data_IF_559454322156
#
_entry.id   IF_559454322156
#
_cell.length_a   1.000
_cell.length_b   1.000
_cell.length_c   1.000
_cell.angle_alpha   90.00
_cell.angle_beta   90.00
_cell.angle_gamma   90.00
#
_symmetry.space_group_name_H-M   'P 1'
#
loop_
_entity.id
_entity.type
_entity.pdbx_description
1 polymer ?
#
# COMPACT_ATOMS: atom_id res chain seq x y z
N UNK A 1 6.10 9.64 -20.44
CA UNK A 1 7.73 10.36 -20.40
C UNK A 1 7.63 11.31 -19.30
N UNK A 2 5.95 11.83 -18.47
CA UNK A 2 6.09 13.26 -17.70
C UNK A 2 5.66 14.53 -18.07
N UNK A 3 6.34 14.00 -19.76
CA UNK A 3 6.36 16.14 -20.69
C UNK A 3 4.78 15.83 -21.60
N UNK A 4 4.81 14.38 -22.21
CA UNK A 4 3.70 15.05 -22.98
C UNK A 4 2.16 14.38 -22.46
N UNK A 5 1.19 14.98 -22.61
CA UNK A 5 0.22 14.17 -21.63
C UNK A 5 -1.31 14.23 -22.78
N UNK A 6 -1.96 13.48 -23.18
CA UNK A 6 -3.29 12.83 -23.45
C UNK A 6 -4.13 13.06 -22.61
N UNK A 7 -5.07 13.79 -22.59
CA UNK A 7 -6.59 13.86 -22.52
C UNK A 7 -7.18 12.36 -22.33
N UNK A 8 -7.41 11.47 -21.19
CA UNK A 8 -8.31 10.40 -21.32
C UNK A 8 -9.74 11.04 -21.09
N UNK A 9 -9.79 11.93 -19.96
CA UNK A 9 -11.04 12.28 -19.37
C UNK A 9 -11.29 13.88 -19.49
N UNK A 10 -12.39 14.19 -20.04
CA UNK A 10 -12.83 15.68 -19.71
C UNK A 10 -13.95 15.89 -18.71
N UNK A 11 -14.17 16.24 -17.89
CA UNK A 11 -15.28 16.60 -17.01
C UNK A 11 -15.11 18.44 -16.41
N UNK A 12 -14.43 19.00 -17.25
CA UNK A 12 -14.31 20.83 -17.63
C UNK A 12 -15.83 21.46 -17.14
N UNK A 13 -17.23 20.62 -17.99
CA UNK A 13 -17.92 21.19 -17.68
C UNK A 13 -18.68 20.69 -16.27
N UNK A 14 -18.15 20.30 -15.36
CA UNK A 14 -19.06 19.42 -14.22
C UNK A 14 -18.65 20.64 -13.40
N UNK A 15 -19.45 21.23 -12.86
CA UNK A 15 -19.51 22.25 -12.07
C UNK A 15 -20.08 22.12 -10.01
N UNK A 16 -20.27 20.45 -10.43
CA UNK A 16 -20.77 20.39 -9.19
C UNK A 16 -19.71 19.46 -8.26
N UNK A 17 -20.06 19.23 -6.91
CA UNK A 17 -18.85 18.84 -5.78
C UNK A 17 -19.12 16.67 -6.04
N UNK A 18 -18.18 16.14 -6.48
CA UNK A 18 -18.09 15.05 -6.47
C UNK A 18 -17.00 13.94 -5.68
N UNK A 19 -17.78 13.80 -4.49
CA UNK A 19 -17.04 13.53 -3.54
C UNK A 19 -16.62 12.36 -3.51
N UNK A 20 -17.25 11.31 -4.10
CA UNK A 20 -16.97 9.79 -4.58
C UNK A 20 -17.53 9.49 -6.27
N UNK A 21 -16.06 9.85 -6.69
CA UNK A 21 -16.07 10.40 -8.47
C UNK A 21 -15.57 8.54 -9.06
N UNK A 22 -16.34 7.90 -9.66
CA UNK A 22 -15.84 7.05 -10.27
C UNK A 22 -15.84 7.13 -11.96
N UNK A 23 -14.61 6.68 -12.35
CA UNK A 23 -14.06 7.18 -14.09
C UNK A 23 -14.20 5.40 -14.57
N UNK A 24 -14.54 5.51 -15.27
CA UNK A 24 -14.17 3.98 -15.56
C UNK A 24 -14.09 4.44 -17.46
N UNK A 25 -12.72 3.64 -18.00
CA UNK A 25 -12.75 4.06 -19.53
C UNK A 25 -13.02 3.03 -20.48
N UNK A 26 -13.87 3.15 -21.22
CA UNK A 26 -13.54 2.30 -22.31
C UNK A 26 -13.12 1.51 -22.82
N UNK A 27 -11.97 1.45 -22.90
CA UNK A 27 -10.78 0.87 -23.45
C UNK A 27 -9.59 0.86 -22.09
N UNK A 28 -8.66 -0.07 -22.00
CA UNK A 28 -7.81 -0.06 -21.16
C UNK A 28 -6.81 1.25 -22.25
N UNK A 29 -5.74 1.55 -21.60
CA UNK A 29 -4.99 2.97 -21.61
C UNK A 29 -3.51 2.36 -21.03
N UNK A 30 -2.06 2.08 -21.91
CA UNK A 30 -1.09 1.65 -20.98
C UNK A 30 -0.22 3.14 -20.97
N UNK A 31 -0.36 3.48 -19.58
CA UNK A 31 0.12 4.91 -19.09
C UNK A 31 1.06 4.28 -17.64
N UNK A 32 2.29 5.32 -17.66
CA UNK A 32 2.97 5.45 -16.38
C UNK A 32 3.16 6.42 -15.77
N UNK A 33 1.92 7.85 -15.76
CA UNK A 33 1.88 9.10 -15.42
C UNK A 33 0.20 9.12 -15.31
N UNK A 34 -0.37 9.60 -14.54
CA UNK A 34 -1.30 9.87 -14.18
C UNK A 34 -1.25 11.49 -13.82
N UNK A 35 -2.18 12.26 -14.37
CA UNK A 35 -2.25 14.11 -14.06
C UNK A 35 -3.88 14.48 -14.09
N UNK A 36 -4.20 14.43 -12.71
CA UNK A 36 -5.45 15.31 -12.45
C UNK A 36 -5.17 16.87 -12.51
N UNK A 37 -6.01 17.89 -13.33
CA UNK A 37 -6.29 19.40 -12.95
C UNK A 37 -7.47 19.51 -13.13
N UNK A 38 -7.74 20.30 -12.14
CA UNK A 38 -8.48 21.07 -11.68
C UNK A 38 -8.74 22.48 -12.18
N UNK A 39 -9.66 22.47 -13.31
CA UNK A 39 -10.22 23.86 -14.24
C UNK A 39 -10.75 25.00 -13.25
N UNK A 40 -11.83 24.31 -12.28
CA UNK A 40 -12.67 25.13 -11.42
C UNK A 40 -13.16 24.41 -10.37
N UNK A 41 -12.70 25.69 -9.19
CA UNK A 41 -12.84 25.28 -8.03
C UNK A 41 -13.18 26.64 -6.96
N UNK A 42 -14.29 26.85 -7.03
CA UNK A 42 -14.81 28.08 -6.59
C UNK A 42 -14.65 28.52 -4.76
N UNK A 43 -14.28 27.32 -4.36
CA UNK A 43 -13.63 27.30 -2.83
C UNK A 43 -12.30 28.39 -2.87
N UNK A 44 -11.44 28.54 -3.95
CA UNK A 44 -10.28 28.56 -4.21
C UNK A 44 -9.48 27.66 -3.33
N UNK A 45 -9.71 26.52 -3.10
CA UNK A 45 -8.79 25.25 -2.76
C UNK A 45 -8.88 24.23 -3.22
N UNK A 46 -8.36 23.38 -3.68
CA UNK A 46 -8.74 22.13 -4.40
C UNK A 46 -7.69 21.11 -3.42
N UNK A 47 -8.56 20.21 -2.94
CA UNK A 47 -7.89 18.53 -2.30
C UNK A 47 -8.44 17.14 -3.01
N UNK A 48 -7.90 16.70 -2.72
CA UNK A 48 -8.21 15.03 -3.12
C UNK A 48 -7.91 14.17 -1.87
N UNK A 49 -8.99 13.96 -1.52
CA UNK A 49 -8.56 12.91 0.01
C UNK A 49 -7.98 11.47 -0.78
N UNK A 50 -8.04 11.24 -1.57
CA UNK A 50 -7.77 10.04 -1.80
C UNK A 50 -7.73 9.89 -3.25
N UNK A 51 -6.74 8.76 -3.89
CA UNK A 51 -6.61 8.46 -5.27
C UNK A 51 -6.66 7.13 -5.65
N UNK A 52 -7.19 6.28 -6.36
CA UNK A 52 -6.38 4.99 -6.43
C UNK A 52 -7.65 4.49 -7.59
N UNK A 53 -6.20 4.15 -8.72
CA UNK A 53 -6.20 3.59 -10.29
C UNK A 53 -5.79 2.44 -9.76
N UNK A 54 -7.12 1.94 -10.71
CA UNK A 54 -6.89 0.23 -11.20
C UNK A 54 -6.92 -0.15 -12.58
N UNK A 55 -6.34 -0.77 -12.63
CA UNK A 55 -5.69 -1.22 -14.05
C UNK A 55 -5.21 -2.72 -14.02
N UNK A 56 -4.57 -3.33 -15.36
CA UNK A 56 -4.15 -4.97 -15.26
C UNK A 56 -2.69 -4.49 -15.91
N UNK A 57 -1.92 -5.22 -15.25
CA UNK A 57 -0.51 -5.36 -15.48
C UNK A 57 0.36 -6.60 -16.05
N UNK A 58 0.75 -7.14 -17.32
CA UNK A 58 1.30 -8.27 -17.51
C UNK A 58 2.71 -8.41 -17.40
N UNK A 59 2.56 -8.69 -15.72
CA UNK A 59 3.75 -8.94 -15.54
C UNK A 59 3.25 -10.03 -14.18
N UNK A 60 4.22 -10.86 -13.75
CA UNK A 60 3.94 -11.68 -12.29
C UNK A 60 3.76 -10.85 -11.13
N UNK A 61 3.19 -11.49 -10.16
CA UNK A 61 3.10 -11.19 -8.70
C UNK A 61 4.47 -11.28 -8.13
N UNK A 62 4.88 -10.67 -7.02
CA UNK A 62 5.72 -11.16 -6.72
C UNK A 62 5.97 -12.68 -6.29
N UNK A 63 7.25 -12.74 -5.54
CA UNK A 63 7.79 -13.66 -4.87
C UNK A 63 7.20 -13.75 -3.22
N UNK A 64 7.02 -14.61 -2.30
CA UNK A 64 6.76 -14.55 -1.12
C UNK A 64 7.79 -13.88 -0.04
N UNK A 65 7.71 -12.98 0.37
CA UNK A 65 8.84 -12.32 1.00
C UNK A 65 9.01 -13.26 2.87
N UNK A 66 10.20 -13.07 3.45
CA UNK A 66 10.44 -13.93 4.55
C UNK A 66 10.85 -12.85 5.42
N UNK A 67 10.43 -12.96 6.78
CA UNK A 67 11.11 -12.56 7.69
C UNK A 67 12.28 -13.30 7.87
N UNK A 68 13.08 -12.11 8.08
CA UNK A 68 14.79 -12.31 8.97
C UNK A 68 15.03 -11.83 10.10
N UNK A 69 14.61 -10.54 10.38
CA UNK A 69 14.74 -10.51 11.82
C UNK A 69 12.53 -10.19 12.36
N UNK A 70 12.64 -10.33 13.93
CA UNK A 70 11.72 -9.73 14.52
C UNK A 70 12.25 -10.13 15.87
N UNK A 71 12.04 -8.92 16.27
CA UNK A 71 12.97 -8.25 17.77
C UNK A 71 11.93 -7.55 18.52
N UNK A 72 11.35 -7.59 19.71
CA UNK A 72 11.17 -7.04 20.80
C UNK A 72 12.45 -5.63 21.19
N UNK A 73 11.83 -4.74 20.99
CA UNK A 73 12.80 -3.80 21.63
C UNK A 73 13.15 -3.77 23.44
N UNK A 74 14.07 -3.66 23.56
CA UNK A 74 14.14 -4.08 25.32
C UNK A 74 13.58 -2.73 26.00
N UNK A 75 14.41 -1.33 25.52
CA UNK A 75 14.17 -0.39 25.93
C UNK A 75 12.90 0.40 25.88
N UNK A 76 12.45 -0.23 24.58
CA UNK A 76 10.45 0.18 24.59
C UNK A 76 9.87 -1.10 23.59
N UNK A 77 9.32 -1.74 24.79
CA UNK A 77 8.81 -2.86 24.79
C UNK A 77 7.35 -2.67 23.29
N UNK A 78 6.83 -1.44 23.33
CA UNK A 78 5.63 -1.20 22.60
C UNK A 78 6.18 -1.04 21.22
N UNK A 79 7.54 -1.07 20.78
CA UNK A 79 8.17 -0.99 19.24
C UNK A 79 8.75 -2.54 19.23
N UNK A 80 8.60 -2.92 18.14
CA UNK A 80 9.03 -4.36 17.01
C UNK A 80 10.02 -4.01 16.24
N UNK A 81 11.05 -4.47 16.01
CA UNK A 81 11.76 -4.23 15.07
C UNK A 81 11.90 -5.62 13.85
N UNK A 82 11.39 -5.25 12.37
CA UNK A 82 11.21 -6.06 11.57
C UNK A 82 12.05 -5.64 10.28
N UNK A 83 12.75 -7.21 10.26
CA UNK A 83 13.51 -7.23 8.49
C UNK A 83 12.79 -8.18 7.55
N UNK A 84 13.34 -8.72 6.40
CA UNK A 84 12.84 -9.22 5.73
C UNK A 84 13.84 -9.56 4.11
N UNK A 85 13.57 -10.50 3.84
CA UNK A 85 14.60 -10.88 2.60
C UNK A 85 13.99 -9.89 1.60
N UNK A 86 14.38 -8.85 0.67
CA UNK A 86 13.75 -8.26 -0.18
C UNK A 86 13.34 -9.06 -1.71
N UNK A 87 12.36 -9.04 -2.34
CA UNK A 87 12.08 -9.72 -2.95
C UNK A 87 11.80 -8.77 -4.17
N UNK A 88 12.35 -9.41 -5.57
CA UNK A 88 12.45 -9.01 -6.80
C UNK A 88 11.19 -8.47 -7.45
N UNK A 89 10.51 -7.67 -8.03
CA UNK A 89 9.85 -6.88 -8.69
C UNK A 89 8.74 -6.74 -7.70
N UNK A 90 8.85 -6.75 -6.18
CA UNK A 90 7.92 -6.29 -5.57
C UNK A 90 7.56 -4.94 -5.32
N UNK A 91 7.01 -4.03 -5.49
CA UNK A 91 6.88 -2.42 -5.33
C UNK A 91 6.73 -2.24 -3.50
N UNK A 92 6.26 -3.36 -2.88
CA UNK A 92 5.79 -3.16 -1.28
C UNK A 92 5.38 -4.14 -0.65
N UNK A 93 5.31 -4.35 0.25
CA UNK A 93 4.94 -5.07 1.80
C UNK A 93 3.90 -4.40 2.88
N UNK A 94 3.04 -5.53 2.94
CA UNK A 94 2.08 -5.31 3.77
C UNK A 94 2.88 -6.60 5.12
N UNK A 95 3.06 -6.05 6.34
CA UNK A 95 3.11 -6.44 7.66
C UNK A 95 1.73 -6.57 8.39
N UNK A 96 1.07 -7.78 8.47
CA UNK A 96 -0.14 -8.27 8.84
C UNK A 96 0.14 -8.55 10.24
N UNK A 97 -0.40 -8.06 11.44
CA UNK A 97 -0.35 -8.26 12.37
C UNK A 97 -1.44 -8.25 13.49
N UNK A 98 -1.02 -8.89 14.52
CA UNK A 98 -2.59 -8.83 15.81
C UNK A 98 -2.45 -10.28 16.99
N UNK A 99 -2.91 -10.07 17.90
CA UNK A 99 -3.12 -10.87 19.19
C UNK A 99 -3.71 -11.87 19.29
N UNK A 100 -4.15 -12.19 17.98
CA UNK A 100 -4.59 -13.87 17.68
C UNK A 100 -4.01 -14.49 16.43
N UNK A 101 -3.32 -15.62 16.57
CA UNK A 101 -3.12 -16.10 14.66
C UNK A 101 -3.39 -15.98 14.20
N UNK A 102 -4.79 -16.07 14.31
CA UNK A 102 -6.30 -16.22 12.91
C UNK A 102 -6.76 -14.90 12.54
N UNK A 103 -6.39 -13.84 13.22
CA UNK A 103 -6.51 -12.38 13.47
C UNK A 103 -5.73 -11.36 13.18
N UNK A 104 -5.15 -11.24 12.22
CA UNK A 104 -3.95 -10.34 11.42
C UNK A 104 -4.57 -8.99 11.23
N UNK A 105 -5.70 -8.31 11.71
CA UNK A 105 -6.22 -7.30 11.72
C UNK A 105 -5.73 -6.03 11.34
N UNK A 106 -4.54 -5.87 11.86
CA UNK A 106 -4.03 -4.62 11.85
C UNK A 106 -2.91 -4.75 10.64
N UNK A 107 -2.80 -3.79 9.66
CA UNK A 107 -2.17 -3.76 8.88
C UNK A 107 -1.25 -2.39 8.55
N UNK A 108 0.62 -2.92 8.09
CA UNK A 108 1.40 -2.17 7.78
C UNK A 108 2.13 -1.66 6.58
N UNK A 109 1.83 -0.95 5.65
CA UNK A 109 2.97 -0.87 4.18
C UNK A 109 3.95 -0.34 4.61
N UNK A 110 5.20 -1.28 3.68
CA UNK A 110 6.63 -0.05 3.47
C UNK A 110 6.54 -0.58 2.11
N UNK A 111 7.29 0.62 1.74
CA UNK A 111 7.65 0.59 -0.04
C UNK A 111 9.10 0.99 0.04
N UNK A 112 9.38 0.11 -0.83
CA UNK A 112 11.11 0.15 -1.31
C UNK A 112 11.90 -0.20 -0.62
N UNK A 113 11.42 -0.58 0.76
CA UNK A 113 12.33 -0.48 2.39
C UNK A 113 11.90 -2.43 2.44
N UNK A 114 12.94 -2.80 3.32
CA UNK A 114 12.72 -4.40 3.62
C UNK A 114 12.54 -4.43 5.23
N UNK A 115 12.38 -2.97 5.92
CA UNK A 115 12.50 -2.82 7.36
C UNK A 115 11.83 -2.30 7.83
N UNK A 116 11.49 -2.47 9.19
CA UNK A 116 10.32 -1.48 9.43
C UNK A 116 10.33 -1.09 11.47
N UNK A 117 10.52 -0.25 11.88
CA UNK A 117 9.95 -0.42 13.46
C UNK A 117 8.69 0.05 13.43
N UNK A 118 7.78 -1.15 14.04
CA UNK A 118 6.41 -0.69 14.66
C UNK A 118 6.21 -0.54 16.14
N UNK A 119 5.67 0.66 16.72
CA UNK A 119 5.81 1.37 17.90
C UNK A 119 4.48 1.41 18.45
N UNK A 120 3.18 0.26 18.28
CA UNK A 120 2.08 0.71 18.83
C UNK A 120 1.25 -0.26 19.17
N UNK A 121 2.35 -1.43 19.76
CA UNK A 121 2.42 -2.76 20.47
C UNK A 121 1.83 -1.96 21.72
N UNK A 122 0.93 -3.20 22.78
CA UNK A 122 0.99 -3.55 23.91
C UNK A 122 2.29 -4.02 24.15
N UNK A 123 2.67 -3.38 25.80
CA UNK A 123 4.38 -4.07 25.82
C UNK A 123 4.31 -5.25 26.55
N UNK A 124 3.25 -5.91 26.99
CA UNK A 124 3.32 -7.25 27.60
C UNK A 124 2.27 -8.85 26.49
N UNK A 125 1.67 -7.84 25.87
CA UNK A 125 0.90 -8.58 25.21
C UNK A 125 1.81 -9.74 23.89
N UNK A 126 1.26 -10.72 23.36
CA UNK A 126 2.02 -11.33 22.56
C UNK A 126 1.38 -11.13 21.48
N UNK A 127 1.98 -10.96 20.11
CA UNK A 127 1.65 -10.65 18.98
C UNK A 127 2.28 -11.79 17.71
N UNK A 128 1.45 -11.98 16.61
CA UNK A 128 1.75 -12.66 15.32
C UNK A 128 1.83 -11.61 13.93
N UNK A 129 2.62 -11.93 13.93
CA UNK A 129 2.89 -11.30 12.22
C UNK A 129 2.95 -11.98 11.03
N UNK A 130 2.80 -11.64 10.18
CA UNK A 130 3.39 -12.48 8.72
C UNK A 130 3.42 -11.08 7.80
N UNK A 131 4.20 -11.40 6.67
CA UNK A 131 4.12 -10.54 5.58
C UNK A 131 3.72 -11.07 4.05
N UNK A 132 3.11 -10.11 3.31
CA UNK A 132 3.26 -10.19 2.40
C UNK A 132 3.95 -9.11 0.95
N UNK A 133 3.64 -9.66 0.27
CA UNK A 133 4.67 -8.98 -0.84
C UNK A 133 3.26 -8.24 -2.09
N UNK A 134 3.76 -7.75 -2.70
CA UNK A 134 2.74 -6.69 -3.60
C UNK A 134 3.62 -6.07 -4.67
N UNK A 135 2.63 -6.04 -5.66
CA UNK A 135 3.51 -4.92 -6.76
C UNK A 135 2.07 -4.85 -7.85
N UNK A 136 1.67 -3.92 -8.70
CA UNK A 136 1.02 -3.49 -9.47
C UNK A 136 -0.02 -4.98 -10.56
N UNK A 137 1.17 -5.70 -10.41
CA UNK A 137 0.40 -7.27 -10.81
C UNK A 137 -0.96 -7.86 -9.48
N UNK A 138 -0.35 -7.69 -8.76
CA UNK A 138 -1.12 -8.09 -7.55
C UNK A 138 -0.25 -8.65 -6.28
N UNK A 139 -0.98 -9.39 -5.06
CA UNK A 139 -0.37 -9.75 -3.54
C UNK A 139 -0.03 -10.87 -4.00
N UNK A 140 1.15 -11.37 -3.29
CA UNK A 140 1.52 -12.84 -2.85
C UNK A 140 1.01 -12.76 -1.40
N UNK A 141 0.66 -13.47 -0.71
CA UNK A 141 0.30 -13.39 0.16
C UNK A 141 1.08 -14.65 1.37
N UNK A 142 1.64 -13.83 2.25
CA UNK A 142 2.84 -14.51 3.09
C UNK A 142 2.06 -15.68 4.29
N UNK A 143 2.37 -16.62 3.89
CA UNK A 143 1.76 -17.93 5.15
C UNK A 143 2.19 -18.05 6.33
N UNK A 144 3.92 -17.99 6.39
CA UNK A 144 3.89 -17.96 8.14
C UNK A 144 3.99 -16.74 8.57
N UNK A 145 3.55 -17.35 10.35
CA UNK A 145 3.36 -16.48 10.78
C UNK A 145 4.29 -16.48 11.91
N UNK A 146 5.49 -15.15 12.69
CA UNK A 146 6.25 -15.21 13.30
C UNK A 146 5.05 -14.99 14.86
N UNK A 147 5.98 -15.18 15.87
CA UNK A 147 5.16 -14.62 16.98
C UNK A 147 6.11 -13.71 17.76
N UNK A 148 5.39 -12.92 18.48
CA UNK A 148 6.61 -12.52 19.47
C UNK A 148 6.03 -11.99 20.82
N UNK A 149 6.41 -11.69 21.96
CA UNK A 149 6.41 -11.20 23.38
C UNK A 149 6.84 -9.88 24.14
#
# INVERSE_FOLDING_TARGET
DGITWNLLVDKSENKADAPNDYIQLDKPVDTRYIRITNIYFPSGKFSISGLRVFGKVDKPVPATAQFTELTRNNDNRRTVNLSWSKVNDATGYNIRFGTQKNKLYHNYLVYEDNKVSINILNADQTYYFAIDSFNEAGVTIGKEIKTIQ
#
